data_IF_384705666960
#
_entry.id   IF_384705666960
#
_cell.length_a   1.000
_cell.length_b   1.000
_cell.length_c   1.000
_cell.angle_alpha   90.00
_cell.angle_beta   90.00
_cell.angle_gamma   90.00
#
_symmetry.space_group_name_H-M   'P 1'
#
loop_
_entity.id
_entity.type
_entity.pdbx_description
1 polymer ?
#
# COMPACT_ATOMS: atom_id res chain seq x y z
N UNK A 1 28.07 20.23 -24.56
CA UNK A 1 28.12 18.75 -23.92
C UNK A 1 26.85 19.53 -23.45
N UNK A 2 25.49 19.90 -24.43
CA UNK A 2 24.09 19.91 -23.39
C UNK A 2 23.46 18.54 -24.06
N UNK A 3 23.09 17.69 -23.05
CA UNK A 3 21.68 17.18 -23.11
C UNK A 3 20.44 17.40 -22.97
N UNK A 4 19.41 17.15 -24.71
CA UNK A 4 18.67 17.61 -24.21
C UNK A 4 17.28 17.25 -23.69
N UNK A 5 17.77 17.28 -22.36
CA UNK A 5 16.38 16.89 -21.31
C UNK A 5 14.72 17.86 -21.57
N UNK A 6 14.06 16.98 -22.01
CA UNK A 6 12.85 17.14 -22.19
C UNK A 6 12.26 17.71 -21.51
N UNK A 7 12.98 18.24 -20.48
CA UNK A 7 12.02 18.88 -19.35
C UNK A 7 12.65 20.59 -19.13
N UNK A 8 12.06 21.73 -18.45
CA UNK A 8 12.04 22.44 -18.44
C UNK A 8 13.03 22.54 -17.13
N UNK A 9 14.41 22.41 -16.46
CA UNK A 9 14.38 22.90 -15.40
C UNK A 9 13.75 23.20 -14.38
N UNK A 10 13.23 24.07 -14.16
CA UNK A 10 12.77 25.14 -13.60
C UNK A 10 11.24 24.24 -13.05
N UNK A 11 10.47 24.19 -14.27
CA UNK A 11 9.20 23.02 -14.15
C UNK A 11 9.64 21.85 -13.11
N UNK A 12 10.56 20.98 -13.30
CA UNK A 12 11.32 20.26 -12.58
C UNK A 12 11.55 20.24 -11.16
N UNK A 13 11.92 21.58 -10.83
CA UNK A 13 12.29 21.79 -9.73
C UNK A 13 10.83 22.69 -9.04
N UNK A 14 9.92 22.78 -9.58
CA UNK A 14 8.69 23.50 -8.72
C UNK A 14 7.71 22.10 -8.67
N UNK A 15 7.79 20.97 -9.59
CA UNK A 15 7.17 20.18 -9.15
C UNK A 15 8.00 19.08 -8.28
N UNK A 16 9.33 19.01 -7.73
CA UNK A 16 9.94 18.40 -6.28
C UNK A 16 9.42 19.46 -5.21
N UNK A 17 9.61 20.81 -5.55
CA UNK A 17 8.89 21.96 -4.43
C UNK A 17 7.45 21.67 -3.52
N UNK A 18 6.56 21.00 -5.21
CA UNK A 18 5.18 21.40 -4.64
C UNK A 18 5.09 19.54 -4.08
N UNK A 19 5.70 18.96 -4.19
CA UNK A 19 5.96 17.59 -3.57
C UNK A 19 6.41 17.34 -2.11
N UNK A 20 7.22 18.59 -1.69
CA UNK A 20 7.35 19.00 -0.43
C UNK A 20 8.86 18.51 -0.32
N UNK A 21 9.69 18.41 -1.41
CA UNK A 21 11.21 18.49 -1.29
C UNK A 21 11.81 19.32 -1.00
N UNK A 22 12.31 19.73 0.00
CA UNK A 22 13.29 20.45 0.37
C UNK A 22 14.86 20.64 -0.10
N UNK A 23 15.46 19.73 -0.07
CA UNK A 23 16.91 19.52 -0.19
C UNK A 23 17.70 18.43 -0.83
N UNK A 24 18.32 18.82 -1.90
CA UNK A 24 18.95 17.63 -2.86
C UNK A 24 20.10 16.94 -1.82
N UNK A 25 20.39 15.73 -1.71
CA UNK A 25 21.21 14.92 -1.03
C UNK A 25 22.28 14.64 -1.81
N UNK A 26 22.26 13.84 -3.33
CA UNK A 26 23.09 13.79 -3.55
C UNK A 26 23.12 13.77 -5.29
N UNK A 27 24.42 14.27 -5.73
CA UNK A 27 23.85 14.44 -7.24
C UNK A 27 23.49 13.72 -8.47
N UNK A 28 23.49 12.46 -8.09
CA UNK A 28 23.82 11.38 -8.70
C UNK A 28 22.28 10.43 -8.43
N UNK A 29 21.21 10.27 -9.49
CA UNK A 29 19.93 9.48 -8.69
C UNK A 29 20.25 8.19 -8.24
N UNK A 30 19.93 7.77 -6.72
CA UNK A 30 19.99 6.40 -6.47
C UNK A 30 19.10 5.50 -6.39
N UNK A 31 19.08 4.47 -7.10
CA UNK A 31 18.38 3.64 -7.28
C UNK A 31 18.24 2.42 -6.00
N UNK A 32 17.39 3.01 -5.03
CA UNK A 32 16.70 2.05 -3.88
C UNK A 32 16.45 0.55 -4.38
N UNK A 33 15.40 0.39 -5.18
CA UNK A 33 15.27 -0.79 -5.73
C UNK A 33 16.11 -1.87 -6.69
N UNK A 34 16.96 -1.64 -6.85
CA UNK A 34 17.81 -2.37 -7.25
C UNK A 34 18.67 -2.71 -6.32
N UNK A 35 19.58 -1.94 -5.57
CA UNK A 35 19.80 -2.26 -3.80
C UNK A 35 19.20 -2.85 -2.73
N UNK A 36 17.79 -2.87 -2.76
CA UNK A 36 17.26 -3.94 -2.32
C UNK A 36 16.95 -5.42 -2.76
N UNK A 37 17.13 -5.49 -4.19
CA UNK A 37 17.35 -6.73 -4.89
C UNK A 37 18.50 -7.71 -4.46
N UNK A 38 19.22 -6.81 -4.54
CA UNK A 38 20.59 -7.09 -4.56
C UNK A 38 20.99 -8.00 -3.04
N UNK A 39 20.27 -6.58 -1.89
CA UNK A 39 20.80 -7.41 -0.65
C UNK A 39 19.83 -8.64 -0.36
N UNK A 40 18.21 -8.67 -0.82
CA UNK A 40 17.84 -10.24 -0.91
C UNK A 40 18.34 -11.32 -1.79
N UNK A 41 19.09 -10.58 -2.84
CA UNK A 41 19.81 -11.54 -3.31
C UNK A 41 21.38 -12.47 -2.48
N UNK A 42 21.56 -11.23 -1.47
CA UNK A 42 22.59 -11.56 -0.35
C UNK A 42 21.84 -13.11 0.58
N UNK A 43 21.07 -12.43 0.99
CA UNK A 43 20.33 -13.04 2.10
C UNK A 43 19.75 -14.97 2.11
N UNK A 44 19.36 -14.60 0.51
CA UNK A 44 19.16 -15.52 0.01
C UNK A 44 20.54 -17.08 -0.59
N UNK A 45 21.26 -16.27 -0.42
CA UNK A 45 23.03 -16.82 -0.69
C UNK A 45 23.18 -17.26 0.68
N UNK A 46 23.08 -17.07 1.61
CA UNK A 46 24.33 -16.93 2.97
C UNK A 46 23.10 -17.27 4.04
N UNK A 47 21.48 -17.60 3.26
CA UNK A 47 20.69 -18.76 4.46
C UNK A 47 21.40 -20.28 4.30
N UNK A 48 21.03 -20.83 5.81
CA UNK A 48 21.94 -21.92 6.00
C UNK A 48 21.06 -23.11 4.81
N UNK A 49 21.75 -24.03 4.25
CA UNK A 49 21.03 -25.29 4.14
C UNK A 49 20.02 -26.05 5.19
N UNK A 50 18.85 -25.42 4.75
CA UNK A 50 17.42 -26.39 5.83
C UNK A 50 17.60 -28.05 5.29
N UNK A 51 18.03 -28.86 6.39
CA UNK A 51 18.22 -30.33 6.11
C UNK A 51 17.39 -30.84 4.58
N UNK A 52 18.12 -32.08 3.91
CA UNK A 52 17.44 -32.61 2.69
C UNK A 52 16.78 -33.32 3.24
N UNK A 53 15.58 -33.82 3.13
CA UNK A 53 15.20 -35.13 3.52
C UNK A 53 15.31 -36.21 2.47
N UNK A 54 16.29 -37.12 3.11
CA UNK A 54 17.06 -38.13 2.12
C UNK A 54 15.66 -38.68 0.88
N UNK A 55 16.41 -38.81 -0.49
CA UNK A 55 15.57 -38.84 -1.26
C UNK A 55 15.24 -40.40 -1.21
N UNK A 56 14.00 -41.15 -1.29
CA UNK A 56 13.73 -42.13 -1.99
C UNK A 56 14.74 -42.94 -3.13
N UNK A 57 14.93 -44.48 -3.46
CA UNK A 57 15.60 -44.67 -4.39
C UNK A 57 14.69 -44.69 -5.74
N UNK A 58 14.87 -43.80 -6.93
CA UNK A 58 14.36 -43.53 -8.07
C UNK A 58 14.52 -44.55 -9.04
N UNK A 59 13.75 -45.24 -9.43
CA UNK A 59 13.58 -45.83 -10.17
C UNK A 59 13.25 -44.84 -12.15
N UNK A 60 13.67 -46.05 -13.07
CA UNK A 60 13.74 -44.41 -14.45
C UNK A 60 11.95 -43.95 -14.81
N UNK A 61 11.79 -42.79 -14.48
CA UNK A 61 10.55 -42.42 -15.45
C UNK A 61 10.62 -40.98 -15.97
N UNK A 62 10.91 -41.79 -17.36
CA UNK A 62 10.66 -41.07 -18.47
C UNK A 62 10.36 -39.93 -19.06
N UNK A 63 10.77 -38.86 -19.72
CA UNK A 63 10.65 -37.48 -19.85
C UNK A 63 9.41 -36.96 -19.52
N UNK A 64 8.73 -35.60 -19.23
CA UNK A 64 8.08 -35.34 -18.99
C UNK A 64 7.71 -33.94 -17.90
N UNK A 65 6.51 -32.90 -18.26
CA UNK A 65 7.28 -31.69 -18.69
C UNK A 65 7.67 -30.71 -17.63
N UNK A 66 7.70 -29.54 -17.83
CA UNK A 66 8.02 -28.00 -17.30
C UNK A 66 7.01 -27.92 -16.43
N UNK A 67 7.53 -27.84 -14.84
CA UNK A 67 6.78 -27.02 -13.73
C UNK A 67 5.85 -25.87 -14.06
N UNK A 68 4.68 -25.89 -13.74
CA UNK A 68 4.06 -24.62 -14.20
C UNK A 68 4.62 -23.56 -13.04
N UNK A 69 4.74 -22.20 -13.35
CA UNK A 69 5.03 -20.89 -12.68
C UNK A 69 4.22 -21.00 -11.89
N UNK A 70 4.55 -20.03 -10.98
CA UNK A 70 3.83 -19.51 -9.35
C UNK A 70 3.06 -19.18 -9.57
N UNK A 71 1.90 -18.90 -8.76
CA UNK A 71 0.60 -18.57 -9.07
C UNK A 71 0.99 -16.60 -8.84
N UNK A 72 0.21 -15.89 -9.57
CA UNK A 72 0.73 -14.38 -9.51
C UNK A 72 0.08 -13.96 -8.14
N UNK A 73 0.64 -12.86 -7.76
CA UNK A 73 0.61 -12.31 -6.58
C UNK A 73 -0.58 -11.40 -6.99
N UNK A 74 -1.45 -11.34 -5.78
CA UNK A 74 -2.78 -10.56 -5.77
C UNK A 74 -2.33 -9.23 -6.34
N UNK A 75 -2.96 -8.38 -7.27
CA UNK A 75 -2.95 -6.80 -7.42
C UNK A 75 -2.86 -6.32 -5.84
N UNK A 76 -1.76 -4.87 -5.93
CA UNK A 76 -1.81 -4.31 -4.52
C UNK A 76 -3.07 -3.34 -4.97
N UNK A 77 -4.34 -3.74 -4.75
CA UNK A 77 -5.39 -2.85 -4.89
C UNK A 77 -5.41 -1.69 -4.68
N UNK A 78 -4.98 -0.89 -5.50
CA UNK A 78 -4.96 0.70 -5.20
C UNK A 78 -6.04 1.07 -4.68
N UNK A 79 -5.68 1.92 -3.88
CA UNK A 79 -7.11 2.35 -2.65
C UNK A 79 -8.28 3.16 -3.50
N UNK A 80 -8.99 2.15 -3.18
CA UNK A 80 -10.08 2.45 -4.06
C UNK A 80 -11.13 3.67 -3.60
N UNK A 81 -10.56 4.76 -4.30
CA UNK A 81 -11.58 6.11 -4.36
C UNK A 81 -13.00 5.68 -4.84
N UNK A 82 -14.10 5.72 -3.90
CA UNK A 82 -15.14 5.96 -3.74
C UNK A 82 -15.87 6.65 -5.02
N UNK A 83 -16.85 6.61 -6.52
CA UNK A 83 -16.67 7.36 -7.14
C UNK A 83 -17.48 8.66 -6.19
N UNK A 84 -17.53 9.80 -7.04
CA UNK A 84 -18.19 10.85 -6.50
C UNK A 84 -19.61 11.07 -5.96
N UNK A 85 -20.67 10.31 -6.91
CA UNK A 85 -21.76 9.77 -6.09
C UNK A 85 -21.87 9.28 -4.70
N UNK A 86 -21.26 8.22 -4.63
CA UNK A 86 -20.61 7.69 -3.07
C UNK A 86 -20.05 8.71 -2.07
N UNK A 87 -19.18 9.59 -2.78
CA UNK A 87 -19.07 10.47 -1.69
C UNK A 87 -19.66 11.90 -1.47
N UNK A 88 -20.80 11.87 -2.20
CA UNK A 88 -22.06 12.85 -2.05
C UNK A 88 -22.83 12.56 -1.13
N UNK A 89 -23.17 11.33 -0.86
CA UNK A 89 -24.44 10.06 -0.85
C UNK A 89 -23.28 10.05 1.60
N UNK A 90 -22.38 9.82 1.14
CA UNK A 90 -21.40 9.42 2.53
C UNK A 90 -21.82 11.20 3.14
N UNK A 91 -21.85 11.87 2.31
CA UNK A 91 -21.55 13.50 2.95
C UNK A 91 -22.74 13.94 3.42
N UNK A 92 -23.91 13.60 2.59
CA UNK A 92 -25.52 13.42 2.76
C UNK A 92 -26.12 13.00 4.49
N UNK A 93 -25.16 11.49 4.76
CA UNK A 93 -25.38 10.61 5.74
C UNK A 93 -25.35 11.39 7.13
N UNK A 94 -23.91 11.61 6.45
CA UNK A 94 -22.93 12.48 7.42
C UNK A 94 -23.33 13.21 8.63
N UNK A 95 -24.42 14.34 7.35
CA UNK A 95 -24.82 15.41 7.99
C UNK A 95 -26.29 15.19 9.08
N UNK A 96 -26.46 14.16 8.85
CA UNK A 96 -28.25 13.91 9.50
C UNK A 96 -27.63 13.39 10.97
N UNK A 97 -26.63 13.00 11.41
CA UNK A 97 -26.11 12.66 12.43
C UNK A 97 -25.73 14.13 13.28
N UNK A 98 -26.09 13.69 14.41
CA UNK A 98 -26.54 14.98 15.53
C UNK A 98 -25.26 14.06 16.83
N UNK A 99 -25.25 13.35 16.79
CA UNK A 99 -24.15 13.02 18.18
C UNK A 99 -23.14 11.66 17.75
N UNK A 100 -21.91 11.56 18.28
CA UNK A 100 -20.45 10.75 17.69
C UNK A 100 -21.58 9.51 17.71
N UNK A 101 -21.93 9.14 18.27
CA UNK A 101 -22.83 7.57 18.26
C UNK A 101 -23.57 7.19 16.90
N UNK A 102 -24.53 8.12 16.63
CA UNK A 102 -25.37 8.22 15.71
C UNK A 102 -24.01 8.48 14.51
N UNK A 103 -23.39 8.68 14.05
CA UNK A 103 -22.50 8.98 13.21
C UNK A 103 -21.37 7.56 12.54
N UNK A 104 -21.12 7.33 14.42
CA UNK A 104 -20.84 5.90 14.23
C UNK A 104 -21.40 4.74 13.35
N UNK A 105 -22.49 5.06 13.86
CA UNK A 105 -24.10 3.73 13.15
C UNK A 105 -23.56 4.01 11.86
N UNK A 106 -24.16 5.44 11.54
CA UNK A 106 -24.42 5.64 10.04
C UNK A 106 -23.25 5.21 9.51
N UNK A 107 -21.93 5.43 10.03
CA UNK A 107 -20.37 4.80 9.09
C UNK A 107 -20.39 3.21 9.39
N UNK A 108 -20.85 2.91 10.18
CA UNK A 108 -20.81 1.09 10.20
C UNK A 108 -22.00 0.80 9.01
N UNK A 109 -23.39 1.35 8.80
CA UNK A 109 -23.99 0.85 7.88
C UNK A 109 -23.95 1.52 6.35
N UNK A 110 -22.76 2.13 6.28
CA UNK A 110 -22.58 2.73 4.98
C UNK A 110 -22.04 1.54 4.39
N UNK A 111 -22.42 1.21 2.89
CA UNK A 111 -21.67 0.18 2.12
C UNK A 111 -21.04 0.44 0.86
N UNK A 112 -20.74 1.86 0.81
CA UNK A 112 -20.50 2.45 -0.87
C UNK A 112 -18.57 3.10 -0.61
N UNK A 113 -18.14 2.38 0.46
CA UNK A 113 -16.87 2.58 0.46
C UNK A 113 -16.41 1.07 0.28
N UNK A 114 -15.49 0.56 -0.54
CA UNK A 114 -14.87 -0.84 -0.92
C UNK A 114 -14.29 -1.09 0.09
N UNK A 115 -13.34 -0.13 1.10
CA UNK A 115 -12.41 -0.58 2.29
C UNK A 115 -13.49 -1.28 3.06
N UNK A 116 -14.51 -1.61 3.49
CA UNK A 116 -15.59 -2.04 4.13
C UNK A 116 -15.62 -3.28 3.88
N UNK A 117 -15.85 -3.95 2.65
CA UNK A 117 -15.48 -5.19 2.38
C UNK A 117 -14.17 -5.76 2.78
N UNK A 118 -13.09 -5.42 3.35
CA UNK A 118 -12.14 -6.08 3.32
C UNK A 118 -11.74 -5.66 4.81
N UNK A 119 -12.27 -5.00 5.74
CA UNK A 119 -12.02 -4.91 6.64
C UNK A 119 -12.88 -5.50 8.07
N UNK A 120 -11.98 -6.02 8.92
CA UNK A 120 -12.79 -6.64 9.78
C UNK A 120 -13.42 -6.07 10.85
N UNK A 121 -13.04 -4.91 11.43
CA UNK A 121 -13.89 -3.79 12.04
C UNK A 121 -13.87 -2.60 11.51
N UNK A 122 -14.94 -1.73 11.66
CA UNK A 122 -14.56 -0.12 11.71
C UNK A 122 -14.16 0.25 12.71
N UNK A 123 -13.33 1.58 12.50
CA UNK A 123 -12.19 2.28 13.72
C UNK A 123 -12.71 3.45 13.49
N UNK A 124 -13.63 4.07 14.13
CA UNK A 124 -14.35 5.24 14.45
C UNK A 124 -13.67 6.18 14.85
N UNK A 125 -13.13 5.97 16.44
CA UNK A 125 -12.76 6.89 17.52
C UNK A 125 -12.16 6.60 18.40
N UNK A 126 -11.07 6.70 19.43
CA UNK A 126 -10.42 7.00 20.89
C UNK A 126 -10.07 8.11 21.46
N UNK A 127 -10.84 7.70 22.78
CA UNK A 127 -10.25 8.84 23.54
C UNK A 127 -11.92 9.69 23.99
N UNK A 128 -11.32 10.72 25.07
CA UNK A 128 -12.48 11.57 25.49
C UNK A 128 -13.51 12.11 24.34
N UNK A 129 -14.73 11.70 24.44
CA UNK A 129 -16.09 12.70 23.57
C UNK A 129 -16.18 14.47 23.63
N UNK A 130 -15.77 14.77 25.48
CA UNK A 130 -16.23 15.99 25.94
C UNK A 130 -14.67 16.64 25.61
N UNK A 131 -13.77 15.98 24.57
CA UNK A 131 -12.12 17.18 24.48
C UNK A 131 -12.18 17.96 23.78
N UNK A 132 -11.85 18.94 23.74
CA UNK A 132 -11.86 20.23 23.48
C UNK A 132 -10.59 20.29 21.57
N UNK A 133 -9.87 19.45 21.36
CA UNK A 133 -8.91 18.72 20.48
C UNK A 133 -9.28 17.48 19.97
N UNK A 134 -9.51 17.47 18.98
CA UNK A 134 -9.74 16.10 17.89
C UNK A 134 -8.47 16.13 16.80
N UNK A 135 -7.88 14.78 17.33
CA UNK A 135 -6.49 14.58 15.87
C UNK A 135 -7.29 13.72 15.18
N UNK A 136 -7.15 13.96 13.93
CA UNK A 136 -7.15 13.05 12.53
C UNK A 136 -6.65 13.04 11.81
N UNK A 137 -6.04 11.77 11.72
CA UNK A 137 -5.38 10.75 11.74
C UNK A 137 -4.96 10.20 10.32
N UNK A 138 -4.39 9.49 9.23
CA UNK A 138 -4.82 8.44 8.23
C UNK A 138 -5.79 7.48 8.61
N UNK A 139 -5.60 6.35 7.47
CA UNK A 139 -6.38 5.28 7.70
C UNK A 139 -5.70 4.08 8.65
N UNK A 140 -6.40 3.32 9.14
CA UNK A 140 -5.90 2.33 9.84
C UNK A 140 -5.13 1.42 9.04
N UNK A 141 -3.80 1.12 9.52
CA UNK A 141 -2.80 0.09 9.16
C UNK A 141 -3.33 -1.28 9.30
N UNK A 142 -2.66 -2.59 8.33
CA UNK A 142 -3.10 -3.98 9.32
C UNK A 142 -2.47 -4.28 10.50
N UNK A 143 -3.31 -4.93 11.11
CA UNK A 143 -2.73 -5.91 12.57
C UNK A 143 -2.64 -7.02 12.17
#
# INVERSE_FOLDING_TARGET
>A
MTDPSPFDPRELLRFYAEAGYDEALEESPVDRFAEGKAARAVVARTAPPAHAPTPPPQSPREAAPARPAAPPQPPQQKAAVPDEEQAQRARALAREAKTLDELREIMAAFDGCNLKFTAKNLVFADGNPQAELMLVGAAPGRA
#
